data_IF_281961121846
#
_entry.id   IF_281961121846
#
_cell.length_a   1.000
_cell.length_b   1.000
_cell.length_c   1.000
_cell.angle_alpha   90.00
_cell.angle_beta   90.00
_cell.angle_gamma   90.00
#
_symmetry.space_group_name_H-M   'P 1'
#
loop_
_entity.id
_entity.type
_entity.pdbx_description
1 polymer ?
#
# COMPACT_ATOMS: atom_id res chain seq x y z
N UNK A 1 25.40 15.11 15.66
CA UNK A 1 24.17 15.01 15.68
C UNK A 1 24.31 13.59 14.83
N UNK A 2 23.71 12.42 15.63
CA UNK A 2 23.81 10.92 15.56
C UNK A 2 22.77 10.95 14.74
N UNK A 3 22.37 10.57 14.22
CA UNK A 3 20.98 9.66 12.91
C UNK A 3 20.92 8.52 13.83
N UNK A 4 20.28 7.97 14.43
CA UNK A 4 19.60 6.52 14.34
C UNK A 4 18.91 6.10 13.70
N UNK A 5 19.60 5.45 12.81
CA UNK A 5 19.16 4.18 11.61
C UNK A 5 18.50 3.42 12.51
N UNK A 6 16.86 3.97 12.12
CA UNK A 6 15.71 2.66 12.95
C UNK A 6 15.76 1.87 11.90
N UNK A 7 16.24 0.93 11.29
CA UNK A 7 16.15 0.05 10.63
C UNK A 7 15.14 -1.10 11.44
N UNK A 8 13.64 -0.69 10.66
CA UNK A 8 12.80 -1.60 10.83
C UNK A 8 12.71 -2.10 9.66
N UNK A 9 12.76 -3.46 9.83
CA UNK A 9 12.69 -4.68 8.89
C UNK A 9 11.01 -4.71 8.52
N UNK A 10 10.80 -4.20 7.22
CA UNK A 10 9.67 -4.37 7.29
C UNK A 10 9.22 -6.02 6.71
N UNK A 11 9.11 -6.89 7.28
CA UNK A 11 8.56 -8.26 6.28
C UNK A 11 7.66 -8.24 5.45
N UNK A 12 7.55 -7.84 4.07
CA UNK A 12 6.23 -8.11 3.22
C UNK A 12 6.33 -9.59 2.99
N UNK A 13 5.30 -10.41 3.48
CA UNK A 13 5.08 -11.78 3.11
C UNK A 13 4.25 -11.56 1.92
N UNK A 14 4.86 -11.49 0.84
CA UNK A 14 4.09 -11.57 -0.33
C UNK A 14 3.64 -13.26 -0.64
N UNK A 15 2.17 -13.30 -0.52
CA UNK A 15 1.29 -14.32 -0.85
C UNK A 15 1.35 -14.19 -2.12
N UNK A 16 1.87 -14.43 -2.73
CA UNK A 16 1.73 -14.89 -4.23
C UNK A 16 0.15 -16.06 -4.34
N UNK A 17 -0.55 -15.67 -4.64
CA UNK A 17 -1.34 -16.80 -4.46
C UNK A 17 -0.92 -18.00 -5.53
N UNK A 18 -0.25 -18.77 -5.84
CA UNK A 18 -0.43 -19.44 -6.72
C UNK A 18 -1.61 -19.83 -7.06
N UNK A 19 -2.39 -19.36 -8.82
CA UNK A 19 -3.45 -20.25 -9.37
C UNK A 19 -2.98 -21.22 -10.04
N UNK A 20 -3.01 -22.37 -9.00
CA UNK A 20 -2.52 -23.94 -9.54
C UNK A 20 -4.40 -24.15 -10.21
N UNK A 21 -4.46 -23.86 -11.50
CA UNK A 21 -5.53 -24.22 -12.48
C UNK A 21 -6.14 -25.91 -12.09
N UNK A 22 -6.84 -26.02 -11.65
CA UNK A 22 -8.17 -26.93 -12.02
C UNK A 22 -9.19 -27.30 -11.19
N UNK A 23 -10.47 -26.46 -11.96
CA UNK A 23 -11.66 -27.06 -11.29
C UNK A 23 -12.47 -26.53 -10.13
N UNK A 24 -13.53 -25.75 -10.60
CA UNK A 24 -14.43 -25.10 -9.38
C UNK A 24 -13.89 -23.44 -9.07
N UNK A 25 -14.68 -22.66 -9.43
CA UNK A 25 -14.10 -20.66 -9.39
C UNK A 25 -14.15 -20.78 -7.83
N UNK A 26 -13.04 -21.04 -7.41
CA UNK A 26 -12.70 -20.26 -6.29
C UNK A 26 -12.31 -18.52 -6.93
N UNK A 27 -13.11 -17.63 -6.53
CA UNK A 27 -12.76 -16.52 -7.10
C UNK A 27 -11.86 -15.25 -6.57
N UNK A 28 -10.55 -16.54 -6.88
CA UNK A 28 -9.38 -15.59 -6.47
C UNK A 28 -8.79 -14.07 -6.32
N UNK A 29 -8.93 -13.29 -6.04
CA UNK A 29 -8.54 -11.79 -5.82
C UNK A 29 -7.18 -12.05 -6.89
N UNK A 30 -6.51 -11.26 -8.22
CA UNK A 30 -5.04 -11.25 -7.97
C UNK A 30 -5.07 -9.70 -7.58
N UNK A 31 -3.19 -9.69 -7.15
CA UNK A 31 -2.53 -8.85 -6.55
C UNK A 31 -1.43 -8.19 -7.06
N UNK A 32 -1.62 -7.04 -7.60
CA UNK A 32 -1.07 -5.81 -8.03
C UNK A 32 0.55 -6.08 -7.75
N UNK A 33 1.31 -6.14 -8.48
CA UNK A 33 2.94 -5.52 -8.27
C UNK A 33 2.82 -4.20 -7.28
N UNK A 34 3.31 -4.01 -6.12
CA UNK A 34 3.75 -3.00 -5.27
C UNK A 34 4.76 -3.05 -4.74
N UNK A 35 5.15 -1.54 -4.81
CA UNK A 35 6.87 -1.38 -4.13
C UNK A 35 6.32 -0.36 -2.73
N UNK A 36 6.84 -0.61 -1.81
CA UNK A 36 7.04 0.41 -0.93
C UNK A 36 7.65 0.52 -0.12
N UNK A 37 8.33 2.44 0.16
CA UNK A 37 9.40 2.42 0.39
C UNK A 37 9.46 3.90 1.25
N UNK A 38 10.63 4.28 2.01
CA UNK A 38 10.58 5.09 2.66
C UNK A 38 11.78 6.62 2.18
N UNK A 39 10.91 7.97 2.08
CA UNK A 39 11.44 9.14 1.85
C UNK A 39 12.14 9.96 2.76
N UNK A 40 13.05 11.09 2.58
CA UNK A 40 13.08 11.97 3.71
C UNK A 40 11.95 12.78 4.53
N UNK A 41 10.94 12.44 3.65
CA UNK A 41 9.11 13.14 4.07
C UNK A 41 8.69 12.13 4.72
N UNK A 42 8.30 10.73 4.33
CA UNK A 42 7.25 10.39 4.56
C UNK A 42 7.14 8.85 3.92
N UNK A 43 6.65 7.92 4.03
CA UNK A 43 6.40 6.44 3.18
C UNK A 43 5.87 6.51 2.01
N UNK A 44 5.87 5.87 1.37
CA UNK A 44 5.37 6.06 -0.33
C UNK A 44 4.91 3.96 -0.68
N UNK A 45 3.65 4.31 -0.90
CA UNK A 45 3.32 2.96 -1.52
C UNK A 45 2.92 2.89 -3.19
N UNK A 46 3.76 2.57 -3.91
CA UNK A 46 3.46 2.26 -5.70
C UNK A 46 3.20 1.00 -5.98
N UNK A 47 1.98 1.30 -6.76
CA UNK A 47 0.97 -0.12 -7.22
C UNK A 47 0.81 -0.11 -8.58
N UNK A 48 1.89 -1.21 -9.14
CA UNK A 48 1.57 -1.05 -10.73
C UNK A 48 -0.20 -1.58 -11.28
N UNK A 49 -0.86 -0.62 -11.84
CA UNK A 49 -2.03 -1.04 -12.14
C UNK A 49 -2.76 -0.32 -13.24
N UNK A 50 -2.04 -0.67 -14.56
CA UNK A 50 -2.54 -0.42 -15.76
C UNK A 50 -3.89 -0.64 -15.97
N UNK A 51 -4.11 0.01 -17.26
CA UNK A 51 -5.82 -0.13 -18.10
C UNK A 51 -6.76 0.01 -16.92
N UNK A 52 -6.72 1.22 -15.74
CA UNK A 52 -7.91 1.42 -14.84
C UNK A 52 -8.30 2.93 -14.47
N UNK A 53 -9.41 2.96 -14.83
CA UNK A 53 -9.90 4.58 -14.20
C UNK A 53 -9.57 4.59 -12.67
N UNK A 54 -9.49 5.75 -12.33
CA UNK A 54 -9.38 6.59 -10.27
C UNK A 54 -10.78 5.82 -10.30
N UNK A 55 -11.88 6.25 -11.20
CA UNK A 55 -13.19 5.75 -10.47
C UNK A 55 -12.87 4.16 -10.15
N UNK A 56 -12.47 3.30 -10.58
CA UNK A 56 -12.46 1.46 -10.18
C UNK A 56 -11.46 1.66 -8.95
N UNK A 57 -11.12 2.02 -8.20
CA UNK A 57 -10.07 1.74 -6.99
C UNK A 57 -10.81 2.66 -6.17
N UNK A 58 -10.28 2.24 -5.11
CA UNK A 58 -10.75 2.30 -3.99
C UNK A 58 -9.71 1.60 -2.62
N UNK A 59 -9.48 3.00 -2.06
CA UNK A 59 -7.99 2.83 -0.76
C UNK A 59 -8.85 3.06 0.45
N UNK A 60 -8.72 2.07 1.21
CA UNK A 60 -9.29 2.31 2.58
C UNK A 60 -8.28 2.28 3.99
N UNK A 61 -8.00 3.00 4.63
CA UNK A 61 -7.38 3.13 5.79
C UNK A 61 -7.86 2.53 6.88
N UNK A 62 -7.48 1.56 7.94
CA UNK A 62 -7.92 0.96 9.05
C UNK A 62 -7.06 1.08 9.73
N UNK A 63 -6.62 1.23 11.06
CA UNK A 63 -5.39 1.46 11.78
C UNK A 63 -4.07 2.25 11.60
N UNK A 64 -3.15 0.30 11.06
CA UNK A 64 -1.65 0.61 10.08
C UNK A 64 -2.33 0.34 9.02
N UNK A 65 -3.44 -0.40 8.85
CA UNK A 65 -3.47 -1.10 8.00
C UNK A 65 -4.10 -0.89 6.41
N UNK A 66 -3.68 -0.54 5.82
CA UNK A 66 -3.76 -0.06 3.63
C UNK A 66 -4.20 -1.33 3.09
N UNK A 67 -5.76 -0.82 2.27
CA UNK A 67 -6.14 -1.87 1.54
C UNK A 67 -6.55 -1.33 0.49
N UNK A 68 -5.63 -1.48 -0.66
CA UNK A 68 -6.21 -0.97 -2.19
C UNK A 68 -7.03 -2.15 -2.76
N UNK A 69 -7.99 -1.79 -3.15
CA UNK A 69 -9.04 -2.63 -4.39
C UNK A 69 -9.49 -2.20 -5.25
N UNK A 70 -9.81 -3.25 -6.09
CA UNK A 70 -10.83 -2.35 -7.49
C UNK A 70 -11.02 -3.85 -8.33
N UNK A 71 -11.63 -3.24 -9.81
CA UNK A 71 -11.43 -4.27 -10.99
C UNK A 71 -11.02 -3.96 -11.83
N UNK A 72 -10.04 -4.45 -12.71
CA UNK A 72 -9.57 -4.31 -14.16
C UNK A 72 -10.29 -5.13 -14.61
N UNK A 73 -10.89 -4.47 -15.76
CA UNK A 73 -11.94 -4.73 -16.72
C UNK A 73 -10.98 -5.27 -18.24
N UNK A 74 -11.54 -6.75 -18.74
CA UNK A 74 -10.83 -7.28 -19.60
C UNK A 74 -11.90 -7.15 -20.62
N UNK A 75 -11.93 -6.10 -21.70
CA UNK A 75 -12.25 -5.92 -22.83
C UNK A 75 -12.63 -7.17 -23.71
N UNK A 76 -11.96 -8.16 -23.84
CA UNK A 76 -11.74 -9.34 -24.75
C UNK A 76 -12.54 -10.66 -24.04
N UNK A 77 -13.06 -10.52 -23.05
CA UNK A 77 -14.12 -11.55 -22.80
C UNK A 77 -15.20 -11.34 -22.79
N UNK A 78 -15.92 -10.46 -23.04
CA UNK A 78 -17.21 -9.57 -23.62
C UNK A 78 -17.38 -10.42 -24.94
N UNK A 79 -16.40 -10.37 -26.01
CA UNK A 79 -15.71 -11.25 -27.18
C UNK A 79 -15.68 -12.46 -27.01
N UNK A 80 -16.04 -13.39 -28.09
CA UNK A 80 -15.64 -14.30 -27.93
C UNK A 80 -13.83 -14.88 -28.25
N UNK A 81 -12.96 -14.76 -27.86
CA UNK A 81 -11.71 -14.89 -27.91
C UNK A 81 -10.72 -16.12 -27.34
N UNK A 82 -10.07 -16.36 -28.09
CA UNK A 82 -8.75 -17.98 -27.77
C UNK A 82 -7.86 -17.22 -27.41
N UNK A 83 -7.25 -17.28 -25.59
CA UNK A 83 -5.95 -16.98 -25.59
C UNK A 83 -4.99 -17.94 -25.56
N UNK A 84 -4.08 -17.80 -26.56
CA UNK A 84 -2.81 -18.20 -26.94
C UNK A 84 -2.00 -18.49 -25.67
N UNK A 85 -1.64 -17.43 -24.87
CA UNK A 85 -0.98 -17.05 -24.37
C UNK A 85 -1.86 -16.05 -23.36
N UNK A 86 -2.01 -15.63 -21.40
CA UNK A 86 -2.52 -15.72 -20.36
C UNK A 86 -1.50 -14.94 -19.68
N UNK A 87 -1.13 -14.28 -19.28
CA UNK A 87 -0.34 -13.73 -18.25
C UNK A 87 -1.01 -12.26 -17.70
N UNK A 88 -1.63 -11.75 -18.22
CA UNK A 88 -2.18 -10.18 -17.66
C UNK A 88 -3.29 -10.93 -16.74
N UNK A 89 -3.44 -10.91 -15.63
CA UNK A 89 -4.47 -10.47 -14.53
C UNK A 89 -5.62 -9.32 -14.83
N UNK A 90 -6.88 -10.10 -14.79
CA UNK A 90 -8.04 -8.78 -15.14
C UNK A 90 -9.28 -9.33 -13.93
N UNK A 91 -9.99 -8.34 -13.64
CA UNK A 91 -10.73 -8.85 -13.00
C UNK A 91 -10.55 -7.81 -11.22
N UNK A 92 -11.60 -8.24 -10.14
CA UNK A 92 -11.53 -8.03 -8.92
C UNK A 92 -10.08 -8.15 -8.40
N UNK A 93 -9.46 -7.24 -7.44
CA UNK A 93 -8.35 -7.13 -6.76
C UNK A 93 -8.71 -6.73 -5.55
N UNK A 94 -7.34 -6.99 -4.71
CA UNK A 94 -7.52 -6.50 -3.52
C UNK A 94 -5.86 -6.73 -2.76
N UNK A 95 -5.27 -5.99 -1.97
CA UNK A 95 -3.87 -5.99 -1.97
C UNK A 95 -3.98 -5.25 -0.45
N UNK A 96 -3.88 -5.82 0.58
CA UNK A 96 -3.22 -5.37 1.87
C UNK A 96 -2.22 -5.61 2.39
N UNK A 97 -2.09 -4.62 3.40
CA UNK A 97 -0.75 -4.31 3.81
C UNK A 97 -0.85 -3.35 5.11
N UNK A 98 -0.02 -4.11 6.43
CA UNK A 98 0.29 -3.45 7.30
C UNK A 98 1.40 -1.99 7.30
N UNK A 99 1.37 -1.34 7.62
CA UNK A 99 2.29 -0.40 7.37
C UNK A 99 3.07 -0.25 8.84
N UNK A 100 4.07 0.61 8.62
CA UNK A 100 4.56 0.46 9.81
C UNK A 100 4.43 2.17 10.76
N UNK A 101 4.19 2.05 12.22
CA UNK A 101 4.13 2.86 12.89
C UNK A 101 5.36 4.31 12.40
N UNK A 102 4.42 5.12 13.07
CA UNK A 102 5.51 6.66 12.47
C UNK A 102 5.08 7.35 11.58
N UNK A 103 4.07 6.84 10.71
CA UNK A 103 3.60 7.58 9.75
C UNK A 103 2.18 8.35 9.79
N UNK A 104 1.82 9.32 9.19
CA UNK A 104 0.03 9.95 9.67
C UNK A 104 -0.72 9.78 8.10
N UNK A 105 -1.59 8.39 8.34
CA UNK A 105 -2.40 8.06 7.20
C UNK A 105 -3.51 8.73 7.37
N UNK A 106 -4.32 9.61 7.71
CA UNK A 106 -4.97 11.00 7.91
C UNK A 106 -4.33 11.77 7.10
N UNK A 107 -3.12 11.84 6.76
CA UNK A 107 -2.46 12.61 5.95
C UNK A 107 -2.44 11.95 4.57
N UNK A 108 -2.52 10.88 4.19
CA UNK A 108 -1.88 10.24 2.99
C UNK A 108 -3.07 10.94 2.16
N UNK A 109 -1.98 11.38 0.65
CA UNK A 109 -2.52 11.45 -0.37
C UNK A 109 -2.20 10.73 -1.43
N UNK A 110 -3.19 9.87 -2.89
CA UNK A 110 -3.01 9.34 -3.51
C UNK A 110 -3.25 9.91 -4.74
N UNK A 111 -2.71 9.72 -5.89
CA UNK A 111 -2.66 10.05 -7.18
C UNK A 111 -2.64 8.41 -8.41
N UNK A 112 -3.66 8.94 -9.24
CA UNK A 112 -2.79 7.43 -10.36
C UNK A 112 -2.79 8.46 -11.45
N UNK A 113 -1.41 8.20 -12.08
CA UNK A 113 -0.61 8.20 -13.28
C UNK A 113 -0.07 7.30 -14.08
N UNK A 114 -0.31 7.22 -15.36
CA UNK A 114 0.42 6.11 -16.25
C UNK A 114 0.43 5.00 -15.89
N UNK A 115 -0.55 4.41 -15.27
CA UNK A 115 -1.18 3.15 -14.72
C UNK A 115 -0.20 3.15 -13.70
N UNK A 116 0.37 3.74 -12.90
CA UNK A 116 0.73 3.75 -11.31
C UNK A 116 -0.18 4.26 -10.27
N UNK A 117 -0.65 3.90 -9.66
CA UNK A 117 -1.03 4.38 -8.37
C UNK A 117 -0.56 4.75 -7.47
N UNK A 118 0.00 6.03 -7.08
CA UNK A 118 0.96 6.18 -5.82
C UNK A 118 0.39 6.82 -4.86
N UNK A 119 0.58 6.28 -3.44
CA UNK A 119 0.07 6.91 -2.50
C UNK A 119 0.93 7.55 -1.26
N UNK A 120 1.18 8.79 -1.29
CA UNK A 120 2.18 9.28 -0.48
C UNK A 120 2.01 9.54 1.07
N UNK A 121 2.57 8.62 1.89
CA UNK A 121 1.87 9.05 3.83
C UNK A 121 2.83 9.73 4.41
N UNK A 122 3.00 11.03 5.22
CA UNK A 122 3.93 11.72 5.19
C UNK A 122 4.00 11.30 6.99
N UNK A 123 5.71 11.75 7.53
CA UNK A 123 5.65 11.05 8.91
C UNK A 123 5.12 11.37 9.84
N UNK A 124 4.53 10.77 10.88
CA UNK A 124 3.94 11.84 11.48
C UNK A 124 4.61 12.30 12.70
N UNK A 125 4.28 13.83 12.95
CA UNK A 125 4.61 14.86 13.55
C UNK A 125 4.66 14.19 15.30
N UNK A 126 5.85 13.80 15.72
CA UNK A 126 5.85 13.68 16.85
C UNK A 126 5.55 14.61 17.78
N UNK A 127 4.70 14.76 19.17
CA UNK A 127 4.62 15.52 19.79
C UNK A 127 5.96 16.12 19.74
N UNK A 128 6.41 17.56 20.11
CA UNK A 128 7.61 17.79 20.69
C UNK A 128 7.72 17.49 21.98
N UNK A 129 8.71 16.89 22.42
CA UNK A 129 8.94 16.52 23.78
C UNK A 129 9.24 17.78 24.99
N UNK A 130 8.69 18.42 24.90
CA UNK A 130 8.81 19.50 25.88
C UNK A 130 9.82 19.42 26.87
N UNK A 131 10.91 19.54 26.96
CA UNK A 131 11.72 19.24 28.10
C UNK A 131 11.44 20.77 28.96
N UNK A 132 10.89 19.84 30.04
CA UNK A 132 10.80 20.67 30.88
C UNK A 132 12.08 20.41 32.41
N UNK A 133 12.39 21.85 32.26
CA UNK A 133 13.11 21.97 34.10
C UNK A 133 12.63 22.10 35.06
N UNK A 134 13.41 20.85 36.13
CA UNK A 134 12.35 20.36 37.19
C UNK A 134 13.52 21.44 38.30
N UNK A 135 12.77 23.06 38.85
CA UNK A 135 13.60 23.79 39.86
C UNK A 135 13.61 22.50 40.77
N UNK A 136 15.23 22.75 41.38
CA UNK A 136 15.74 21.90 42.43
C UNK A 136 15.83 23.18 43.65
N UNK A 137 14.77 22.92 45.14
CA UNK A 137 14.81 23.53 46.25
C UNK A 137 15.74 22.52 46.91
N UNK A 138 16.35 23.81 47.85
CA UNK A 138 17.71 23.47 48.21
C UNK A 138 16.67 22.92 49.56
N UNK A 139 16.92 22.20 50.35
CA UNK A 139 16.52 21.66 51.85
C UNK A 139 17.40 21.45 52.61
N UNK A 140 16.62 22.35 54.03
CA UNK A 140 17.00 22.28 55.19
C UNK A 140 16.86 20.77 56.06
#
# INVERSE_FOLDING_TARGET
>A
MAVTKVSSTVHFVSRRSAVSGRGGAAIGHWVPNTDVYTTDTGLVVKVELPGMKSENLEITMEDNRLRISGNRPDACRAHHCNFLVMEISYGPFVSEMDLPSGYDLGQAKAIYVNGFLRIDVPAAQQPQSKTTKVPIADGN
#
